data_IF_527229474943
#
_entry.id   IF_527229474943
#
_cell.length_a   1.000
_cell.length_b   1.000
_cell.length_c   1.000
_cell.angle_alpha   90.00
_cell.angle_beta   90.00
_cell.angle_gamma   90.00
#
_symmetry.space_group_name_H-M   'P 1'
#
loop_
_entity.id
_entity.type
_entity.pdbx_description
1 polymer ?
#
# COMPACT_ATOMS: atom_id res chain seq x y z
N UNK A 1 -40.15 5.92 37.50
CA UNK A 1 -39.89 5.93 37.04
C UNK A 1 -39.16 5.87 36.17
N UNK A 2 -39.44 6.02 35.71
CA UNK A 2 -38.45 5.96 35.21
C UNK A 2 -38.23 6.22 34.24
N UNK A 3 -37.96 5.33 34.04
CA UNK A 3 -37.84 5.42 33.41
C UNK A 3 -36.60 6.21 32.87
N UNK A 4 -36.82 6.21 32.59
CA UNK A 4 -36.29 6.70 32.15
C UNK A 4 -35.07 6.09 31.49
N UNK A 5 -34.87 6.07 31.66
CA UNK A 5 -34.06 5.75 31.71
C UNK A 5 -33.63 5.47 30.53
N UNK A 6 -33.87 5.30 30.75
CA UNK A 6 -33.60 5.30 29.88
C UNK A 6 -33.09 5.37 29.08
N UNK A 7 -32.99 5.11 28.99
CA UNK A 7 -32.92 5.72 28.07
C UNK A 7 -31.94 5.94 27.64
N UNK A 8 -31.53 6.31 27.87
CA UNK A 8 -31.34 6.24 26.93
C UNK A 8 -29.81 6.20 26.78
N UNK A 9 -30.12 5.81 26.82
CA UNK A 9 -29.33 5.42 26.95
C UNK A 9 -28.56 5.31 25.72
N UNK A 10 -28.88 4.91 25.58
CA UNK A 10 -28.99 4.60 24.54
C UNK A 10 -28.53 5.07 23.97
N UNK A 11 -28.73 5.41 23.68
CA UNK A 11 -27.94 5.72 23.11
C UNK A 11 -26.94 5.92 22.40
N UNK A 12 -26.77 5.54 22.89
CA UNK A 12 -25.68 5.98 22.25
C UNK A 12 -25.10 5.59 22.13
N UNK A 13 -24.79 4.91 21.70
CA UNK A 13 -24.35 4.27 20.97
C UNK A 13 -23.75 4.65 20.01
N UNK A 14 -24.34 4.86 19.56
CA UNK A 14 -24.20 4.48 18.70
C UNK A 14 -23.25 5.79 18.44
N UNK A 15 -23.22 5.53 18.45
CA UNK A 15 -22.68 6.22 17.61
C UNK A 15 -21.31 6.08 17.88
N UNK A 16 -21.04 5.88 17.80
CA UNK A 16 -20.24 5.45 17.70
C UNK A 16 -20.12 4.89 16.15
N UNK A 17 -20.01 4.69 15.88
CA UNK A 17 -19.57 4.36 15.10
C UNK A 17 -19.25 5.22 14.52
N UNK A 18 -19.46 5.34 13.79
CA UNK A 18 -19.34 6.10 12.82
C UNK A 18 -18.13 6.17 12.75
N UNK A 19 -17.89 6.64 13.16
CA UNK A 19 -16.56 7.38 13.30
C UNK A 19 -15.76 6.33 12.14
N UNK A 20 -15.75 5.59 12.46
CA UNK A 20 -14.94 4.55 12.09
C UNK A 20 -14.40 4.13 10.64
N UNK A 21 -15.71 4.92 10.37
CA UNK A 21 -15.65 4.29 8.60
C UNK A 21 -15.34 5.61 7.65
N UNK A 22 -13.99 6.21 8.68
CA UNK A 22 -13.59 7.17 7.86
C UNK A 22 -12.34 6.51 6.77
N UNK A 23 -12.41 6.70 5.46
CA UNK A 23 -11.31 5.85 5.12
C UNK A 23 -10.58 7.21 4.67
N UNK A 24 -8.98 6.96 4.34
CA UNK A 24 -8.44 8.23 4.21
C UNK A 24 -8.17 7.75 2.72
N UNK A 25 -8.15 8.64 1.74
CA UNK A 25 -7.94 8.52 0.63
C UNK A 25 -6.23 8.10 0.32
N UNK A 26 -6.54 7.67 -0.48
CA UNK A 26 -5.28 6.98 -1.06
C UNK A 26 -4.70 7.06 -2.72
N UNK A 27 -4.29 7.11 -3.69
CA UNK A 27 -4.24 6.79 -4.78
C UNK A 27 -3.98 5.85 -5.29
N UNK A 28 -3.26 5.06 -4.61
CA UNK A 28 -2.99 3.77 -5.19
C UNK A 28 -4.31 3.13 -5.34
N UNK A 29 -4.09 2.28 -6.65
CA UNK A 29 -5.15 2.03 -7.17
C UNK A 29 -4.89 0.18 -6.92
N UNK A 30 -3.93 -0.55 -7.16
CA UNK A 30 -3.41 -1.56 -7.62
C UNK A 30 -2.03 -1.73 -7.45
N UNK A 31 -1.19 -3.06 -7.90
CA UNK A 31 0.06 -3.25 -7.68
C UNK A 31 0.98 -4.68 -8.03
N UNK A 32 1.62 -4.47 -8.94
CA UNK A 32 2.17 -5.71 -9.49
C UNK A 32 3.41 -6.13 -8.72
N UNK A 33 3.78 -7.05 -7.51
CA UNK A 33 3.12 -8.24 -6.80
C UNK A 33 2.01 -7.37 -6.48
N UNK A 34 0.89 -8.06 -6.35
CA UNK A 34 -0.92 -7.69 -5.82
C UNK A 34 -0.95 -7.22 -4.30
N UNK A 35 -1.63 -6.94 -4.03
CA UNK A 35 -1.31 -6.25 -2.27
C UNK A 35 -1.97 -7.79 -1.66
N UNK A 36 -1.32 -7.85 -0.86
CA UNK A 36 -1.91 -8.88 -0.01
C UNK A 36 -1.57 -9.91 -0.40
N UNK A 37 -0.95 -10.52 -1.50
CA UNK A 37 -0.67 -12.24 -2.37
C UNK A 37 -0.11 -12.50 -1.88
N UNK A 38 0.24 -14.12 -1.65
CA UNK A 38 1.47 -14.96 -1.87
C UNK A 38 1.73 -15.59 -3.42
N UNK A 39 3.11 -15.16 -3.84
CA UNK A 39 3.27 -15.17 -5.05
C UNK A 39 4.05 -16.61 -4.92
N UNK A 40 3.72 -17.32 -6.63
CA UNK A 40 4.57 -18.70 -6.71
C UNK A 40 5.50 -18.37 -7.04
N UNK A 41 6.18 -17.27 -7.31
CA UNK A 41 8.07 -17.05 -7.62
C UNK A 41 8.29 -15.72 -7.14
N UNK A 42 9.53 -15.46 -7.30
CA UNK A 42 9.67 -13.99 -6.56
C UNK A 42 9.91 -13.31 -7.96
N UNK A 43 9.56 -11.56 -7.29
CA UNK A 43 9.48 -10.87 -8.32
C UNK A 43 10.92 -10.30 -8.82
N UNK A 44 10.65 -9.86 -9.73
CA UNK A 44 12.23 -8.76 -10.19
C UNK A 44 11.80 -7.42 -10.38
N UNK A 45 10.88 -7.36 -10.39
CA UNK A 45 9.90 -5.65 -10.41
C UNK A 45 8.74 -5.24 -9.41
N UNK A 46 8.69 -4.06 -9.19
CA UNK A 46 7.39 -3.47 -8.58
C UNK A 46 7.12 -2.42 -9.07
N UNK A 47 5.73 -2.52 -9.34
CA UNK A 47 5.09 -1.75 -10.31
C UNK A 47 3.57 -1.48 -9.69
N UNK A 48 3.28 0.50 -9.24
CA UNK A 48 2.23 0.14 -8.35
C UNK A 48 1.55 1.68 -9.76
N UNK A 49 -0.12 0.88 -9.36
CA UNK A 49 -0.43 2.08 -10.14
C UNK A 49 -1.55 3.15 -9.50
N UNK A 50 -1.64 3.96 -9.85
CA UNK A 50 -2.33 5.40 -9.66
C UNK A 50 -3.57 5.55 -10.16
N UNK A 51 -4.39 6.21 -9.48
CA UNK A 51 -5.84 7.22 -10.22
C UNK A 51 -5.13 8.18 -10.67
N UNK A 52 -4.26 8.65 -10.95
CA UNK A 52 -3.41 9.91 -11.60
C UNK A 52 -2.32 9.43 -11.68
N UNK A 53 -1.39 10.12 -13.11
CA UNK A 53 0.23 9.97 -13.31
C UNK A 53 1.22 10.94 -11.73
N UNK A 54 1.58 9.92 -10.95
CA UNK A 54 2.69 10.54 -9.97
C UNK A 54 3.47 10.95 -10.77
N UNK A 55 4.48 12.00 -9.91
CA UNK A 55 5.37 12.55 -10.34
C UNK A 55 6.66 11.82 -10.30
N UNK A 56 7.22 11.00 -10.74
CA UNK A 56 8.30 10.25 -10.48
C UNK A 56 9.49 11.21 -9.21
N UNK A 57 9.85 12.45 -10.01
CA UNK A 57 10.74 12.82 -8.83
C UNK A 57 10.09 13.17 -7.70
N UNK A 58 9.64 13.02 -7.30
CA UNK A 58 8.62 13.08 -5.81
C UNK A 58 8.26 11.84 -5.22
N UNK A 59 8.56 10.87 -5.61
CA UNK A 59 8.47 9.93 -5.51
C UNK A 59 9.16 8.94 -5.14
N UNK A 60 9.23 7.60 -4.06
CA UNK A 60 10.38 6.71 -3.93
C UNK A 60 9.56 5.50 -3.59
N UNK A 61 10.58 4.20 -3.76
CA UNK A 61 9.36 2.94 -3.25
C UNK A 61 10.49 2.56 -2.24
N UNK A 62 10.38 1.48 -1.55
CA UNK A 62 11.27 1.03 -0.88
C UNK A 62 10.89 -0.78 -0.83
N UNK A 63 11.60 -1.84 -0.80
CA UNK A 63 11.31 -3.09 -0.34
C UNK A 63 12.06 -3.79 1.15
N UNK A 64 11.09 -4.02 1.54
CA UNK A 64 11.95 -4.36 2.98
C UNK A 64 11.27 -5.94 3.15
N UNK A 65 12.63 -6.93 3.14
CA UNK A 65 12.49 -8.10 3.45
C UNK A 65 12.52 -8.68 4.65
N UNK A 66 12.73 -10.31 4.69
CA UNK A 66 13.40 -10.78 6.31
C UNK A 66 14.64 -10.60 6.25
N UNK A 67 15.46 -10.47 5.54
CA UNK A 67 16.90 -9.93 5.46
C UNK A 67 17.10 -8.59 5.51
N UNK A 68 16.40 -7.71 5.28
CA UNK A 68 16.33 -6.48 5.64
C UNK A 68 16.14 -5.59 4.14
N UNK A 69 16.54 -4.13 4.11
CA UNK A 69 15.73 -3.47 2.77
C UNK A 69 16.62 -4.16 1.68
N UNK A 70 15.84 -4.20 0.53
CA UNK A 70 16.45 -4.30 -0.83
C UNK A 70 16.91 -3.45 -1.27
N UNK A 71 17.86 -3.77 -2.36
CA UNK A 71 18.22 -2.31 -3.42
C UNK A 71 17.41 -2.14 -4.90
N UNK A 72 17.03 -1.59 -4.75
CA UNK A 72 15.94 -1.46 -5.53
C UNK A 72 16.65 -0.17 -7.10
N UNK A 73 16.27 -0.01 -7.94
CA UNK A 73 16.85 1.03 -9.24
C UNK A 73 16.39 1.06 -10.65
N UNK A 74 16.11 2.78 -10.71
CA UNK A 74 15.25 3.17 -12.47
C UNK A 74 14.17 3.09 -12.14
N UNK A 75 13.81 4.02 -10.95
CA UNK A 75 12.14 4.01 -10.88
C UNK A 75 11.53 5.41 -11.97
N UNK A 76 10.47 5.20 -12.63
CA UNK A 76 10.03 5.44 -14.13
C UNK A 76 8.55 5.44 -14.02
N UNK A 77 8.12 5.61 -15.18
CA UNK A 77 6.90 5.51 -15.22
C UNK A 77 6.62 4.96 -16.55
N UNK A 78 5.51 3.80 -17.25
CA UNK A 78 5.43 3.84 -18.03
C UNK A 78 4.47 4.71 -18.87
N UNK A 79 3.91 5.56 -18.05
CA UNK A 79 3.46 6.39 -19.03
C UNK A 79 1.44 6.00 -18.43
N UNK A 80 1.36 4.90 -17.86
CA UNK A 80 -0.07 4.51 -17.34
C UNK A 80 -0.53 4.82 -15.87
N UNK A 81 -0.22 5.86 -15.41
CA UNK A 81 -0.10 6.15 -13.89
C UNK A 81 0.22 5.27 -13.36
N UNK A 82 1.36 5.03 -13.39
CA UNK A 82 2.14 4.22 -12.96
C UNK A 82 3.66 4.30 -12.02
N UNK A 83 4.29 3.61 -11.20
CA UNK A 83 5.74 3.69 -11.07
C UNK A 83 5.87 2.63 -10.74
N UNK A 84 7.24 2.04 -11.70
CA UNK A 84 8.17 0.89 -11.95
C UNK A 84 9.30 1.05 -11.63
N UNK A 85 9.97 -0.22 -10.48
CA UNK A 85 11.23 0.12 -10.10
C UNK A 85 11.92 -1.24 -10.12
N UNK A 86 12.75 -2.26 -10.54
CA UNK A 86 13.66 -2.76 -10.89
C UNK A 86 14.14 -3.20 -8.93
N UNK A 87 13.93 -4.61 -8.78
CA UNK A 87 14.87 -4.87 -7.68
C UNK A 87 16.17 -5.74 -8.10
N UNK A 88 17.45 -5.28 -7.35
CA UNK A 88 18.43 -5.68 -8.11
C UNK A 88 18.71 -6.92 -7.29
N UNK A 89 18.73 -6.62 -5.83
CA UNK A 89 19.16 -8.51 -5.17
C UNK A 89 18.12 -9.49 -5.20
N UNK A 90 18.47 -10.34 -4.90
CA UNK A 90 17.49 -11.32 -5.07
C UNK A 90 16.85 -11.36 -4.04
N UNK A 91 15.32 -11.74 -4.11
CA UNK A 91 14.75 -12.20 -2.70
C UNK A 91 14.21 -13.10 -3.19
N UNK A 92 14.15 -13.74 -1.59
CA UNK A 92 14.46 -15.08 -1.41
C UNK A 92 12.64 -15.52 -0.34
N UNK A 93 12.38 -16.64 -0.23
CA UNK A 93 11.15 -16.68 0.62
C UNK A 93 11.02 -15.65 1.81
N UNK A 94 10.01 -15.46 1.86
CA UNK A 94 9.35 -14.25 3.30
C UNK A 94 8.13 -13.91 3.13
N UNK A 95 8.35 -13.02 4.20
CA UNK A 95 7.32 -11.58 4.49
C UNK A 95 7.89 -10.43 3.50
N UNK A 96 7.15 -9.93 2.11
CA UNK A 96 8.17 -8.39 2.32
C UNK A 96 6.76 -7.27 2.54
N UNK A 97 7.56 -5.87 2.54
CA UNK A 97 6.62 -5.15 2.42
C UNK A 97 6.89 -4.33 1.72
N UNK A 98 6.17 -3.00 1.07
CA UNK A 98 6.18 -2.27 0.15
C UNK A 98 5.88 -0.73 0.73
N UNK A 99 7.15 0.01 0.68
CA UNK A 99 6.69 1.24 1.32
C UNK A 99 6.76 2.37 0.18
N UNK A 100 5.65 3.19 -0.30
CA UNK A 100 5.88 3.95 -0.78
C UNK A 100 5.40 5.41 -0.06
N UNK A 101 6.43 6.34 -1.47
CA UNK A 101 5.72 7.75 -1.33
C UNK A 101 5.76 8.46 -2.45
N UNK A 102 4.97 9.54 -2.95
CA UNK A 102 4.49 9.57 -4.34
C UNK A 102 3.36 11.05 -3.86
N UNK A 103 3.28 12.27 -5.32
CA UNK A 103 2.93 12.83 -5.19
C UNK A 103 1.94 12.77 -6.47
N UNK A 104 0.61 13.01 -6.81
CA UNK A 104 0.00 12.64 -7.72
C UNK A 104 -1.07 13.99 -7.97
N UNK A 105 -1.32 14.07 -8.90
CA UNK A 105 -2.67 15.34 -9.48
C UNK A 105 -1.84 17.11 -9.91
N UNK A 106 -2.63 17.78 -10.55
CA UNK A 106 -2.22 18.92 -10.69
C UNK A 106 -2.50 19.60 -9.56
N UNK A 107 -2.80 19.71 -7.95
CA UNK A 107 -2.97 20.33 -7.38
C UNK A 107 -1.76 19.23 -6.16
N UNK A 108 -0.28 19.18 -6.20
CA UNK A 108 0.14 17.79 -5.71
C UNK A 108 0.41 17.85 -4.24
N UNK A 109 -0.85 17.04 -4.05
CA UNK A 109 -0.45 16.31 -2.08
C UNK A 109 0.74 14.83 -2.29
N UNK A 110 1.45 14.95 -1.05
CA UNK A 110 2.17 14.10 -1.19
C UNK A 110 1.50 12.93 -0.32
N UNK A 111 1.51 11.75 -1.28
CA UNK A 111 0.76 10.44 -0.23
C UNK A 111 1.46 9.29 -0.17
N UNK A 112 1.36 8.70 0.83
CA UNK A 112 2.79 7.51 1.44
C UNK A 112 1.66 6.14 2.00
N UNK A 113 2.13 4.87 1.63
CA UNK A 113 1.74 3.40 2.12
C UNK A 113 2.31 3.08 2.13
N UNK A 114 1.68 1.89 2.55
CA UNK A 114 2.58 0.33 2.66
C UNK A 114 1.26 -0.88 2.20
N UNK A 115 1.99 -2.14 1.43
CA UNK A 115 1.50 -3.15 1.69
C UNK A 115 2.28 -3.95 1.55
N UNK A 116 2.15 -5.37 1.71
CA UNK A 116 2.35 -6.45 1.91
C UNK A 116 2.33 -7.80 0.83
N UNK A 117 3.39 -9.06 0.60
CA UNK A 117 3.13 -9.90 -0.30
C UNK A 117 3.99 -10.86 0.16
N UNK A 118 3.82 -11.83 -0.20
CA UNK A 118 4.84 -13.38 0.41
C UNK A 118 5.36 -13.95 -0.36
N UNK A 119 6.43 -14.72 -0.48
CA UNK A 119 6.89 -15.26 -1.31
C UNK A 119 6.94 -16.68 -0.53
N UNK A 120 6.70 -17.44 -0.93
CA UNK A 120 6.47 -19.21 -0.61
C UNK A 120 7.52 -19.98 -0.25
N UNK A 121 7.82 -20.77 0.13
CA UNK A 121 9.07 -21.54 0.23
C UNK A 121 9.31 -22.18 -1.10
N UNK A 122 10.46 -22.05 -1.84
CA UNK A 122 10.83 -22.55 -2.80
C UNK A 122 10.04 -23.96 -3.14
N UNK A 123 9.93 -23.95 -3.72
CA UNK A 123 9.18 -25.24 -3.76
C UNK A 123 9.91 -26.26 -4.71
N UNK A 124 10.25 -26.57 -4.70
CA UNK A 124 10.61 -27.38 -5.13
C UNK A 124 10.36 -28.18 -5.27
#
# INVERSE_FOLDING_TARGET
INFEYRFGVLLFCLQLISCATNSVYSPLLRAEPEIGSELTRAPRTLRLYFDELPDVSQSSLRLVGPNGEHQLRGLHTMSENDLMIEIIDPVTRGEYRVEWVTAVGADPGVYSGTFNFSVPAEGN
#
